data_IF_216416807962
#
_entry.id   IF_216416807962
#
_cell.length_a   1.000
_cell.length_b   1.000
_cell.length_c   1.000
_cell.angle_alpha   90.00
_cell.angle_beta   90.00
_cell.angle_gamma   90.00
#
_symmetry.space_group_name_H-M   'P 1'
#
loop_
_entity.id
_entity.type
_entity.pdbx_description
1 polymer ?
#
# COMPACT_ATOMS: atom_id res chain seq x y z
N UNK A 1 -13.77 4.38 -9.94
CA UNK A 1 -13.35 2.66 -9.00
C UNK A 1 -15.06 1.87 -8.50
N UNK A 2 -15.78 3.06 -7.90
CA UNK A 2 -16.47 2.55 -6.73
C UNK A 2 -18.13 2.43 -7.33
N UNK A 3 -18.78 1.40 -7.34
CA UNK A 3 -20.32 1.12 -7.19
C UNK A 3 -21.28 1.95 -6.48
N UNK A 4 -21.83 2.46 -6.88
CA UNK A 4 -23.46 3.09 -6.02
C UNK A 4 -24.04 1.82 -5.11
N UNK A 5 -24.66 1.67 -4.23
CA UNK A 5 -25.62 0.79 -3.46
C UNK A 5 -24.88 -0.43 -3.08
N UNK A 6 -23.28 -0.16 -2.98
CA UNK A 6 -22.53 -1.66 -3.03
C UNK A 6 -21.50 -1.22 -2.07
N UNK A 7 -21.09 -2.43 -1.14
CA UNK A 7 -20.30 -2.56 0.19
C UNK A 7 -19.16 -3.26 -0.13
N UNK A 8 -17.89 -3.01 -0.41
CA UNK A 8 -16.84 -3.66 -0.70
C UNK A 8 -15.76 -4.22 0.67
N UNK A 9 -16.08 -5.39 0.88
CA UNK A 9 -14.85 -5.82 2.18
C UNK A 9 -13.92 -6.28 2.05
N UNK A 10 -12.71 -6.01 3.13
CA UNK A 10 -11.73 -6.17 2.50
C UNK A 10 -11.10 -6.85 4.05
N UNK A 11 -10.00 -8.06 3.93
CA UNK A 11 -9.01 -8.56 4.71
C UNK A 11 -7.89 -7.56 4.38
N UNK A 12 -7.69 -6.50 5.86
CA UNK A 12 -6.26 -6.30 5.46
C UNK A 12 -5.23 -6.93 6.69
N UNK A 13 -3.81 -7.18 5.98
CA UNK A 13 -2.97 -7.98 6.71
C UNK A 13 -1.66 -7.10 6.52
N UNK A 14 -0.73 -6.96 7.62
CA UNK A 14 0.38 -6.07 7.47
C UNK A 14 1.40 -6.27 8.58
N UNK A 15 2.55 -6.57 8.25
CA UNK A 15 3.86 -6.59 8.91
C UNK A 15 4.56 -6.02 9.01
N UNK A 16 5.47 -6.04 9.75
CA UNK A 16 6.55 -4.74 10.00
C UNK A 16 7.53 -5.78 10.86
N UNK A 17 8.83 -5.96 10.01
CA UNK A 17 10.01 -7.03 10.82
C UNK A 17 11.53 -6.11 10.77
N UNK A 18 12.00 -5.94 11.87
CA UNK A 18 13.38 -5.96 12.00
C UNK A 18 14.49 -6.61 11.94
N UNK A 19 15.63 -6.75 11.90
CA UNK A 19 16.78 -8.05 11.57
C UNK A 19 18.05 -7.44 11.54
N UNK A 20 19.30 -7.95 12.00
CA UNK A 20 20.11 -8.01 11.18
C UNK A 20 19.92 -9.55 10.34
N UNK A 21 19.45 -9.27 9.30
CA UNK A 21 19.24 -10.44 8.59
C UNK A 21 20.64 -11.16 7.49
N UNK A 22 21.53 -11.05 7.73
CA UNK A 22 22.70 -11.27 7.26
C UNK A 22 23.53 -11.87 8.64
N UNK A 23 23.27 -12.08 9.62
CA UNK A 23 23.64 -12.37 10.86
C UNK A 23 23.07 -13.71 11.22
N UNK A 24 21.90 -13.90 11.97
CA UNK A 24 20.84 -14.51 12.11
C UNK A 24 19.35 -14.36 11.21
N UNK A 25 18.65 -15.58 10.83
CA UNK A 25 17.39 -15.48 10.47
C UNK A 25 16.29 -14.97 11.58
N UNK A 26 17.05 -14.08 12.48
CA UNK A 26 16.18 -13.39 14.15
C UNK A 26 15.39 -12.68 13.35
N UNK A 27 13.85 -12.55 13.85
CA UNK A 27 13.21 -11.26 13.17
C UNK A 27 12.17 -10.87 14.36
N UNK A 28 12.25 -9.21 14.81
CA UNK A 28 11.35 -9.04 15.71
C UNK A 28 10.43 -7.69 15.32
N UNK A 29 9.24 -7.70 15.51
CA UNK A 29 8.46 -6.63 15.20
C UNK A 29 7.15 -6.47 15.34
N UNK A 30 5.83 -6.55 14.59
CA UNK A 30 4.42 -6.71 14.48
C UNK A 30 4.10 -7.48 13.20
N UNK A 31 2.56 -7.85 13.53
CA UNK A 31 1.96 -8.32 12.65
C UNK A 31 0.58 -7.91 13.12
N UNK A 32 -0.05 -7.23 11.70
CA UNK A 32 -1.34 -7.00 11.95
C UNK A 32 -2.71 -7.36 11.27
N UNK A 33 -3.88 -7.36 11.69
CA UNK A 33 -5.15 -7.55 11.16
C UNK A 33 -6.24 -6.78 11.22
N UNK A 34 -7.54 -6.68 10.31
CA UNK A 34 -8.04 -5.71 10.16
C UNK A 34 -9.21 -5.94 9.20
N UNK A 35 -10.52 -5.74 9.24
CA UNK A 35 -11.58 -5.51 8.24
C UNK A 35 -11.56 -4.28 8.05
N UNK A 36 -11.65 -3.76 6.95
CA UNK A 36 -12.03 -2.39 5.92
C UNK A 36 -13.30 -2.32 4.99
N UNK A 37 -14.06 -1.99 5.01
CA UNK A 37 -15.51 -1.69 5.22
C UNK A 37 -15.24 -0.45 3.87
N UNK A 38 -15.68 -0.35 2.47
CA UNK A 38 -15.57 0.54 1.33
C UNK A 38 -16.96 0.95 1.09
N UNK A 39 -17.52 1.89 0.80
CA UNK A 39 -18.97 1.99 0.34
C UNK A 39 -18.90 3.27 -0.49
N UNK A 40 -19.35 3.77 -1.22
CA UNK A 40 -19.58 4.82 -1.99
C UNK A 40 -20.56 5.69 -1.07
N UNK A 41 -20.12 7.01 -0.87
CA UNK A 41 -20.97 7.60 -0.18
C UNK A 41 -22.08 8.97 -1.03
N UNK A 42 -21.03 9.33 -1.88
CA UNK A 42 -21.77 10.14 -3.03
C UNK A 42 -20.41 10.46 -4.24
N UNK A 43 -21.13 11.51 -5.28
CA UNK A 43 -20.21 11.68 -6.34
C UNK A 43 -18.84 11.62 -5.96
N UNK A 44 -17.94 10.53 -6.55
CA UNK A 44 -16.78 10.80 -6.04
C UNK A 44 -15.96 10.31 -5.11
N UNK A 45 -16.77 10.43 -3.26
CA UNK A 45 -16.72 10.29 -1.95
C UNK A 45 -17.08 8.77 -1.55
N UNK A 46 -16.01 8.28 -0.80
CA UNK A 46 -15.90 6.63 -0.53
C UNK A 46 -16.20 6.77 1.08
N UNK A 47 -16.86 6.45 1.42
CA UNK A 47 -16.38 5.93 2.74
C UNK A 47 -15.89 4.88 3.15
N UNK A 48 -15.26 4.85 4.27
CA UNK A 48 -14.13 3.54 4.92
C UNK A 48 -14.17 3.89 6.19
N UNK A 49 -14.31 2.72 6.63
CA UNK A 49 -14.24 2.13 7.96
C UNK A 49 -13.16 0.91 8.46
N UNK A 50 -12.55 0.82 9.42
CA UNK A 50 -11.74 -0.18 9.37
C UNK A 50 -12.75 -1.33 10.88
N UNK A 51 -12.28 -2.13 11.22
CA UNK A 51 -13.18 -2.99 12.13
C UNK A 51 -11.89 -4.16 12.80
N UNK A 52 -12.10 -4.35 14.01
CA UNK A 52 -11.68 -5.90 14.16
C UNK A 52 -10.33 -5.27 14.03
N UNK A 53 -9.43 -4.19 14.32
CA UNK A 53 -7.87 -4.07 14.29
C UNK A 53 -7.34 -4.88 15.47
N UNK A 54 -6.15 -5.76 15.13
CA UNK A 54 -5.69 -6.01 16.26
C UNK A 54 -3.81 -6.62 15.48
N UNK A 55 -3.14 -6.62 16.82
CA UNK A 55 -1.79 -6.59 16.47
C UNK A 55 -1.59 -7.86 17.24
N UNK A 56 0.09 -8.38 17.07
CA UNK A 56 0.78 -9.35 17.65
C UNK A 56 2.12 -8.85 17.50
N UNK A 57 2.87 -8.89 18.65
CA UNK A 57 3.95 -8.63 18.75
C UNK A 57 4.85 -10.34 17.94
N UNK A 58 5.84 -10.14 17.64
CA UNK A 58 6.62 -10.92 16.29
C UNK A 58 7.85 -11.15 16.98
N UNK A 59 8.89 -12.20 17.76
CA UNK A 59 9.69 -12.46 17.56
C UNK A 59 10.36 -13.91 17.60
N UNK A 60 10.06 -14.21 15.77
CA UNK A 60 10.61 -15.43 15.18
C UNK A 60 11.81 -16.02 14.52
N UNK A 61 12.39 -17.37 14.38
CA UNK A 61 13.61 -17.69 13.46
C UNK A 61 12.77 -17.79 11.89
N UNK A 62 13.06 -17.23 10.96
CA UNK A 62 12.78 -17.24 9.87
C UNK A 62 13.38 -17.48 8.77
N UNK A 63 13.24 -19.05 9.05
CA UNK A 63 15.11 -19.18 8.05
C UNK A 63 14.89 -18.75 6.57
N UNK A 64 13.69 -18.84 5.94
CA UNK A 64 13.08 -18.59 4.58
C UNK A 64 12.86 -16.82 4.38
N UNK A 65 14.06 -16.16 5.36
CA UNK A 65 14.06 -14.87 5.37
C UNK A 65 12.41 -14.04 6.03
N UNK A 66 12.59 -12.90 5.65
CA UNK A 66 11.31 -12.50 5.96
C UNK A 66 10.14 -12.52 5.62
N UNK A 67 9.71 -13.20 4.10
CA UNK A 67 8.57 -13.59 3.72
C UNK A 67 7.77 -14.58 3.97
N UNK A 68 9.06 -15.42 5.24
CA UNK A 68 8.39 -16.56 5.82
C UNK A 68 6.78 -16.04 6.85
N UNK A 69 5.83 -17.34 5.81
CA UNK A 69 4.52 -17.40 7.22
C UNK A 69 5.12 -17.54 8.41
N UNK A 70 4.53 -16.88 9.43
CA UNK A 70 4.36 -16.56 10.94
C UNK A 70 3.45 -17.74 11.22
N UNK A 71 3.56 -18.80 11.79
CA UNK A 71 2.79 -19.79 12.69
C UNK A 71 1.89 -19.18 13.40
N UNK A 72 0.21 -19.42 13.02
CA UNK A 72 -0.81 -18.60 14.03
C UNK A 72 -0.23 -18.79 15.59
N UNK A 73 0.05 -20.29 16.05
CA UNK A 73 0.10 -20.37 17.67
C UNK A 73 0.98 -19.52 18.22
N UNK A 74 1.89 -18.82 17.23
CA UNK A 74 2.83 -17.94 17.94
C UNK A 74 2.46 -16.60 17.43
N UNK A 75 1.36 -16.53 17.59
CA UNK A 75 0.74 -15.18 17.21
C UNK A 75 -0.30 -14.90 18.23
N UNK A 76 0.29 -14.11 19.63
CA UNK A 76 -1.05 -13.41 20.49
C UNK A 76 -1.63 -12.04 20.22
N UNK A 77 -2.58 -12.07 19.81
CA UNK A 77 -3.08 -11.13 18.77
C UNK A 77 -4.02 -10.08 20.52
N UNK A 78 -3.87 -8.79 19.94
CA UNK A 78 -4.36 -7.66 21.36
C UNK A 78 -5.19 -7.01 20.23
N UNK A 79 -5.89 -6.06 20.70
CA UNK A 79 -6.77 -5.08 20.22
C UNK A 79 -6.19 -4.15 19.41
N UNK A 80 -6.12 -3.43 19.06
CA UNK A 80 -5.64 -1.85 18.31
C UNK A 80 -6.78 -1.06 18.80
N UNK A 81 -6.72 -0.01 19.57
CA UNK A 81 -7.85 0.95 20.58
C UNK A 81 -7.92 1.80 19.20
N UNK A 82 -8.41 1.73 17.97
CA UNK A 82 -8.86 2.52 16.70
C UNK A 82 -10.29 3.30 17.27
N UNK A 83 -10.24 4.53 17.16
CA UNK A 83 -12.12 4.94 17.22
C UNK A 83 -13.16 4.32 16.58
N UNK A 84 -12.48 3.55 15.43
CA UNK A 84 -13.68 2.79 14.82
C UNK A 84 -14.55 3.61 13.89
N UNK A 85 -14.04 5.26 14.08
CA UNK A 85 -14.69 6.28 13.21
C UNK A 85 -14.68 6.13 11.46
N UNK A 86 -15.64 6.18 10.69
CA UNK A 86 -15.29 6.05 9.09
C UNK A 86 -14.86 7.33 8.97
N UNK A 87 -13.71 7.11 7.85
CA UNK A 87 -12.67 8.44 7.28
C UNK A 87 -13.09 8.05 5.53
N UNK A 88 -13.07 9.47 5.18
CA UNK A 88 -13.64 9.65 3.67
C UNK A 88 -12.64 9.97 2.86
N UNK A 89 -12.48 9.61 1.55
CA UNK A 89 -11.64 9.61 0.56
C UNK A 89 -12.35 10.52 -0.68
N UNK A 90 -11.98 11.13 -1.24
CA UNK A 90 -12.66 11.67 -2.14
C UNK A 90 -11.55 11.41 -3.59
N UNK A 91 -12.10 11.21 -4.84
CA UNK A 91 -11.52 11.11 -5.71
C UNK A 91 -11.53 11.77 -7.14
N UNK A 92 -10.85 12.20 -7.25
CA UNK A 92 -10.62 12.92 -9.24
C UNK A 92 -10.12 12.08 -10.61
N UNK A 93 -10.48 11.90 -10.81
CA UNK A 93 -10.67 10.75 -12.34
C UNK A 93 -9.74 9.76 -11.70
N UNK A 94 -10.09 8.78 -10.70
CA UNK A 94 -9.30 7.22 -10.29
C UNK A 94 -7.94 7.65 -9.01
N UNK A 95 -7.52 9.33 -8.82
CA UNK A 95 -6.67 9.21 -7.81
C UNK A 95 -7.63 9.46 -6.76
N UNK A 96 -7.21 9.47 -5.59
CA UNK A 96 -7.14 10.05 -4.08
C UNK A 96 -7.16 11.59 -4.44
N UNK A 97 -7.69 12.53 -3.84
CA UNK A 97 -7.32 13.98 -4.13
C UNK A 97 -7.26 14.54 -2.32
N UNK A 98 -7.92 14.09 -1.52
CA UNK A 98 -7.96 14.52 -0.55
C UNK A 98 -8.53 13.14 0.53
N UNK A 99 -8.22 13.01 1.77
CA UNK A 99 -9.00 12.60 3.27
C UNK A 99 -9.40 13.29 4.16
N UNK A 100 -10.75 12.84 4.42
CA UNK A 100 -11.14 13.57 5.56
C UNK A 100 -11.64 12.48 6.85
N UNK A 101 -11.19 12.93 7.42
CA UNK A 101 -11.58 12.17 9.17
C UNK A 101 -11.76 13.24 10.21
N UNK A 102 -12.04 12.58 11.66
CA UNK A 102 -12.77 13.09 12.76
C UNK A 102 -11.54 13.87 13.72
N UNK A 103 -11.26 14.90 13.60
CA UNK A 103 -10.57 15.82 14.42
C UNK A 103 -9.79 15.23 15.70
N UNK A 104 -10.64 14.34 16.51
CA UNK A 104 -10.65 13.82 17.63
C UNK A 104 -9.34 12.63 17.78
N UNK A 105 -9.44 11.93 16.53
CA UNK A 105 -8.15 10.83 16.21
C UNK A 105 -7.16 11.56 16.54
N UNK A 106 -5.99 10.52 17.36
CA UNK A 106 -4.70 10.93 17.34
C UNK A 106 -3.70 10.69 15.86
N UNK A 107 -3.11 11.48 16.01
CA UNK A 107 -1.45 11.03 14.87
C UNK A 107 -1.77 9.80 14.42
N UNK A 108 -1.03 8.90 15.36
CA UNK A 108 -0.86 7.03 15.64
C UNK A 108 -1.76 6.61 14.76
N UNK A 109 -3.14 7.22 14.47
CA UNK A 109 -4.45 6.45 14.49
C UNK A 109 -4.67 7.07 12.69
N UNK A 110 -4.41 8.15 12.71
CA UNK A 110 -4.58 9.12 11.52
C UNK A 110 -3.50 8.37 10.48
N UNK A 111 -2.28 7.87 10.78
CA UNK A 111 -1.03 7.90 10.11
C UNK A 111 -1.90 6.27 9.59
N UNK A 112 -2.02 5.45 10.49
CA UNK A 112 -2.92 3.90 9.87
C UNK A 112 -4.01 3.96 8.83
N UNK A 113 -4.51 5.24 9.33
CA UNK A 113 -5.98 5.40 8.11
C UNK A 113 -4.82 5.73 6.62
N UNK A 114 -4.31 6.68 6.81
CA UNK A 114 -3.29 6.91 5.53
C UNK A 114 -2.85 5.64 4.79
N UNK A 115 -2.04 5.04 5.70
CA UNK A 115 -1.65 3.86 5.38
C UNK A 115 -2.94 2.59 4.45
N UNK A 116 -3.98 2.48 5.04
CA UNK A 116 -4.66 2.31 4.29
C UNK A 116 -5.26 2.65 3.06
N UNK A 117 -5.98 4.06 2.94
CA UNK A 117 -5.75 5.10 2.04
C UNK A 117 -4.90 5.09 0.94
N UNK A 118 -3.69 4.35 0.81
CA UNK A 118 -2.47 4.33 0.21
C UNK A 118 -2.64 3.38 -0.43
N UNK A 119 -3.35 2.01 0.22
CA UNK A 119 -3.68 0.70 -0.73
C UNK A 119 -5.01 1.20 -1.66
N UNK A 120 -5.65 2.28 -1.07
CA UNK A 120 -6.82 2.11 -2.54
C UNK A 120 -6.23 3.81 -3.21
N UNK A 121 -5.45 4.33 -3.46
CA UNK A 121 -4.87 5.02 -3.84
C UNK A 121 -4.44 4.31 -5.18
N UNK A 122 -4.78 4.72 -6.32
CA UNK A 122 -4.40 3.87 -7.81
C UNK A 122 -4.64 4.86 -9.27
N UNK A 123 -3.75 5.62 -9.29
CA UNK A 123 -4.20 6.42 -10.45
C UNK A 123 -4.12 6.32 -11.49
N UNK A 124 -5.13 5.39 -11.77
CA UNK A 124 -5.24 4.58 -13.51
C UNK A 124 -5.20 5.37 -14.48
N UNK A 125 -5.88 6.55 -14.53
CA UNK A 125 -6.30 7.59 -15.70
C UNK A 125 -5.02 8.74 -15.21
N UNK A 126 -3.75 8.44 -14.76
CA UNK A 126 -2.79 9.47 -14.65
C UNK A 126 -3.22 11.23 -14.24
N UNK A 127 -3.96 11.33 -13.25
CA UNK A 127 -4.33 12.57 -12.89
C UNK A 127 -3.04 13.50 -12.24
N UNK A 128 -2.10 12.85 -11.97
CA UNK A 128 -0.84 13.16 -11.06
C UNK A 128 0.12 13.31 -12.09
N UNK A 129 -0.12 13.20 -13.40
CA UNK A 129 1.05 12.45 -14.75
C UNK A 129 2.04 13.83 -14.56
N UNK A 130 3.45 13.02 -14.24
CA UNK A 130 4.75 13.81 -14.11
C UNK A 130 5.17 13.49 -15.96
N UNK A 131 5.73 15.01 -16.37
CA UNK A 131 6.04 14.77 -17.55
C UNK A 131 7.04 13.95 -17.61
N UNK A 132 7.48 12.84 -18.70
CA UNK A 132 9.14 12.42 -18.59
C UNK A 132 9.12 11.33 -20.05
N UNK A 133 9.94 11.65 -21.05
CA UNK A 133 10.22 10.95 -21.66
C UNK A 133 9.77 9.25 -21.96
N UNK A 134 9.46 8.39 -20.81
CA UNK A 134 9.48 7.07 -21.07
C UNK A 134 8.13 7.15 -20.70
N UNK A 135 7.16 7.79 -20.55
CA UNK A 135 5.72 7.96 -20.47
C UNK A 135 5.09 7.28 -21.33
N UNK A 136 4.60 6.31 -21.43
CA UNK A 136 3.18 5.51 -22.83
C UNK A 136 1.79 5.32 -21.67
N UNK A 137 1.25 6.22 -22.03
CA UNK A 137 -0.30 5.89 -21.75
C UNK A 137 -1.01 4.97 -21.89
N UNK A 138 -2.10 4.39 -21.08
CA UNK A 138 -2.75 2.99 -21.65
C UNK A 138 -4.10 3.57 -22.73
N UNK A 139 -3.92 3.01 -23.79
CA UNK A 139 -5.47 3.46 -24.31
C UNK A 139 -6.81 2.55 -24.14
N UNK A 140 -7.80 3.56 -24.61
CA UNK A 140 -9.45 3.00 -24.23
C UNK A 140 -9.26 1.14 -24.66
N UNK A 141 -8.60 0.64 -25.77
CA UNK A 141 -8.05 -0.68 -26.56
C UNK A 141 -6.76 -1.55 -25.58
N UNK A 142 -5.98 -0.83 -25.13
CA UNK A 142 -4.86 -1.30 -24.17
C UNK A 142 -4.60 -1.05 -23.19
N UNK A 143 -4.83 -1.84 -21.87
CA UNK A 143 -4.62 -1.60 -20.70
C UNK A 143 -3.03 -2.31 -20.46
N UNK A 144 -1.72 -1.80 -21.32
CA UNK A 144 -0.81 -1.43 -20.84
C UNK A 144 -0.41 0.17 -20.81
N UNK A 145 0.89 0.26 -20.39
CA UNK A 145 1.01 1.97 -19.70
C UNK A 145 2.38 1.71 -19.11
N UNK A 146 3.69 2.39 -19.15
CA UNK A 146 4.28 2.99 -18.17
C UNK A 146 4.07 4.20 -18.26
N UNK A 147 4.05 4.87 -16.77
CA UNK A 147 4.05 6.75 -16.35
C UNK A 147 4.70 6.66 -15.10
N UNK A 148 4.87 8.07 -15.21
CA UNK A 148 5.19 8.56 -13.95
C UNK A 148 4.17 9.89 -13.10
N UNK A 149 3.60 9.53 -11.71
CA UNK A 149 3.02 10.12 -11.16
C UNK A 149 3.62 11.46 -10.04
N UNK A 150 2.81 11.81 -9.76
CA UNK A 150 3.06 12.73 -8.18
C UNK A 150 2.53 12.09 -7.40
N UNK A 151 2.23 10.93 -6.46
CA UNK A 151 1.53 10.27 -5.42
C UNK A 151 1.93 11.11 -4.46
N UNK A 152 0.70 11.59 -3.58
CA UNK A 152 0.52 11.70 -2.07
C UNK A 152 0.50 9.99 -1.49
N UNK A 153 0.89 10.18 -0.52
CA UNK A 153 1.27 8.80 0.49
C UNK A 153 1.77 8.94 1.62
N UNK A 154 1.30 7.89 2.66
CA UNK A 154 2.23 8.33 3.95
C UNK A 154 3.22 8.42 4.12
N UNK A 155 3.88 8.03 3.26
CA UNK A 155 5.50 8.44 2.72
C UNK A 155 5.94 9.46 2.38
N UNK A 156 5.13 10.99 2.41
CA UNK A 156 4.96 12.07 1.44
C UNK A 156 4.66 11.63 0.57
N UNK A 157 4.89 13.12 -0.52
CA UNK A 157 4.56 13.33 -1.92
C UNK A 157 5.98 12.83 -2.91
N UNK A 158 5.71 11.89 -3.81
CA UNK A 158 7.08 11.20 -4.42
C UNK A 158 6.46 10.91 -4.98
N UNK A 159 7.35 11.14 -6.74
CA UNK A 159 7.60 10.75 -7.74
C UNK A 159 7.22 8.68 -8.05
N UNK A 160 6.22 8.54 -8.57
CA UNK A 160 5.71 7.19 -8.67
C UNK A 160 5.71 6.42 -9.77
N UNK A 161 6.75 5.61 -10.16
CA UNK A 161 6.61 4.83 -11.75
C UNK A 161 5.06 3.66 -11.78
N UNK A 162 4.40 4.10 -12.28
CA UNK A 162 3.35 2.86 -12.65
C UNK A 162 3.80 2.23 -13.96
N UNK A 163 3.32 0.84 -13.70
CA UNK A 163 3.86 -0.12 -14.40
C UNK A 163 1.94 -0.86 -14.68
N UNK A 164 1.66 -0.69 -15.58
CA UNK A 164 0.36 -1.12 -16.14
C UNK A 164 0.26 -2.62 -17.13
N UNK A 165 -0.29 -3.67 -16.85
CA UNK A 165 -0.40 -4.51 -17.95
C UNK A 165 -1.47 -5.59 -17.89
N UNK A 166 -2.22 -6.32 -18.56
CA UNK A 166 -3.33 -6.95 -18.61
C UNK A 166 -2.48 -8.42 -17.61
N UNK A 167 -3.04 -9.31 -16.40
CA UNK A 167 -2.55 -10.27 -15.57
C UNK A 167 -2.56 -11.69 -16.83
N UNK A 168 -2.06 -11.87 -16.53
CA UNK A 168 -1.64 -13.43 -17.34
C UNK A 168 -2.54 -14.53 -16.62
N UNK A 169 -3.26 -15.08 -17.34
CA UNK A 169 -3.91 -16.09 -17.29
C UNK A 169 -3.79 -17.54 -16.16
N UNK A 170 -2.09 -17.93 -17.11
CA UNK A 170 -1.50 -18.35 -16.43
C UNK A 170 -1.04 -18.16 -14.58
N UNK A 171 -0.33 -16.91 -14.25
CA UNK A 171 -0.27 -16.39 -13.05
C UNK A 171 -1.07 -16.44 -11.96
N UNK A 172 -2.79 -16.01 -12.47
CA UNK A 172 -3.82 -16.46 -12.12
C UNK A 172 -4.11 -17.94 -11.82
N UNK A 173 -3.57 -18.90 -12.45
CA UNK A 173 -4.11 -20.39 -12.24
C UNK A 173 -3.12 -20.52 -10.99
N UNK A 174 -1.76 -20.09 -10.87
CA UNK A 174 -0.99 -20.70 -9.75
C UNK A 174 -0.94 -19.73 -8.69
N UNK A 175 -1.62 -18.56 -8.47
CA UNK A 175 -1.97 -17.37 -7.55
C UNK A 175 -3.27 -16.94 -7.27
N UNK A 176 -4.33 -18.02 -7.45
CA UNK A 176 -5.77 -17.84 -7.08
C UNK A 176 -6.09 -16.34 -6.50
N UNK A 177 -5.30 -16.29 -5.21
CA UNK A 177 -5.74 -14.73 -3.92
C UNK A 177 -5.22 -13.64 -4.64
N UNK A 178 -4.10 -13.31 -5.63
CA UNK A 178 -4.23 -11.80 -6.69
C UNK A 178 -5.53 -11.89 -6.56
N UNK A 179 -6.69 -12.55 -7.29
CA UNK A 179 -7.86 -12.35 -7.51
C UNK A 179 -9.04 -12.97 -7.09
N UNK A 180 -9.22 -12.85 -5.99
CA UNK A 180 -9.94 -13.69 -5.24
C UNK A 180 -11.44 -13.85 -5.78
N UNK A 181 -11.96 -12.33 -6.85
CA UNK A 181 -13.01 -12.60 -7.34
C UNK A 181 -13.19 -12.04 -8.98
N UNK A 182 -12.16 -12.87 -9.34
CA UNK A 182 -11.74 -12.47 -11.09
C UNK A 182 -13.36 -12.14 -11.68
N UNK A 183 -14.55 -12.72 -11.98
CA UNK A 183 -15.86 -12.76 -12.18
C UNK A 183 -15.73 -11.20 -12.01
N UNK A 184 -16.02 -10.15 -11.35
CA UNK A 184 -15.78 -8.95 -10.75
C UNK A 184 -15.58 -8.31 -12.38
N UNK A 185 -14.94 -8.79 -13.22
CA UNK A 185 -14.06 -8.17 -14.18
C UNK A 185 -15.21 -7.85 -15.15
N UNK A 186 -16.56 -7.96 -15.32
CA UNK A 186 -17.82 -7.98 -16.51
C UNK A 186 -17.15 -8.32 -17.77
N UNK A 187 -17.18 -7.27 -18.68
CA UNK A 187 -16.77 -6.91 -19.96
C UNK A 187 -15.55 -6.55 -20.09
N UNK A 188 -14.75 -6.43 -18.71
CA UNK A 188 -13.33 -5.83 -18.75
C UNK A 188 -12.26 -7.45 -18.57
N UNK A 189 -11.53 -6.69 -17.73
CA UNK A 189 -10.32 -7.94 -17.53
C UNK A 189 -9.72 -7.82 -16.19
N UNK A 190 -8.67 -8.63 -15.69
CA UNK A 190 -7.30 -8.51 -14.90
C UNK A 190 -6.65 -7.57 -15.37
N UNK A 191 -5.95 -6.57 -14.54
CA UNK A 191 -4.87 -5.76 -14.68
C UNK A 191 -3.97 -5.88 -13.27
N UNK A 192 -2.87 -5.82 -14.13
CA UNK A 192 -1.94 -5.64 -12.90
C UNK A 192 -1.01 -4.76 -12.74
N UNK A 193 -0.74 -3.85 -11.88
CA UNK A 193 -0.21 -2.70 -11.69
C UNK A 193 0.90 -2.74 -10.87
N UNK A 194 2.16 -2.73 -11.24
CA UNK A 194 3.11 -2.15 -10.31
C UNK A 194 3.60 -1.14 -10.05
N UNK A 195 3.88 -0.37 -9.06
CA UNK A 195 4.25 0.96 -8.52
C UNK A 195 5.12 0.86 -8.09
N UNK A 196 6.67 1.45 -8.65
CA UNK A 196 7.86 2.05 -7.80
C UNK A 196 7.77 3.40 -7.60
N UNK A 197 8.11 3.42 -5.89
CA UNK A 197 8.24 4.92 -5.41
C UNK A 197 9.63 5.40 -5.59
N UNK A 198 9.76 6.45 -5.71
CA UNK A 198 11.40 7.19 -6.31
C UNK A 198 11.71 8.39 -4.75
N UNK A 199 11.94 8.26 -3.73
CA UNK A 199 11.93 8.89 -2.56
C UNK A 199 13.20 9.81 -3.06
N UNK A 200 13.66 9.92 -3.89
CA UNK A 200 14.93 10.87 -4.39
C UNK A 200 14.18 11.87 -4.92
N UNK A 201 12.82 11.91 -5.38
CA UNK A 201 12.18 13.00 -6.07
C UNK A 201 10.99 12.93 -5.50
N UNK A 202 10.67 13.89 -4.11
CA UNK A 202 9.65 14.05 -3.78
C UNK A 202 9.44 15.55 -3.43
N UNK A 203 8.04 16.05 -3.66
CA UNK A 203 7.93 17.39 -3.51
C UNK A 203 7.57 17.50 -2.10
N UNK A 204 7.34 16.98 -0.96
CA UNK A 204 7.42 16.75 0.03
C UNK A 204 7.60 15.50 0.93
N UNK A 205 8.62 15.57 1.23
CA UNK A 205 9.24 14.04 2.12
C UNK A 205 8.75 14.06 3.15
N UNK A 206 8.22 12.95 3.20
CA UNK A 206 7.82 12.14 4.93
C UNK A 206 9.21 11.61 5.55
N UNK A 207 9.47 12.49 6.29
CA UNK A 207 11.10 12.10 7.00
C UNK A 207 10.93 13.41 8.26
N UNK A 208 12.03 12.43 9.09
CA UNK A 208 12.33 13.10 10.27
C UNK A 208 13.87 13.00 10.43
N UNK A 209 15.01 13.74 10.57
CA UNK A 209 16.15 13.89 11.19
C UNK A 209 16.82 14.78 11.63
N UNK A 210 18.10 13.96 12.66
CA UNK A 210 18.76 15.21 13.48
C UNK A 210 20.05 14.50 13.97
N UNK A 211 20.90 15.14 14.02
CA UNK A 211 22.46 14.86 14.20
C UNK A 211 23.40 14.32 13.03
N UNK A 212 22.11 14.18 11.68
CA UNK A 212 23.28 13.85 10.34
C UNK A 212 24.09 15.49 10.26
N UNK A 213 25.15 15.76 9.89
CA UNK A 213 26.20 16.60 9.27
C UNK A 213 25.73 17.28 7.93
N UNK A 214 25.88 18.44 7.76
CA UNK A 214 26.06 18.56 6.23
C UNK A 214 27.17 18.38 5.97
N UNK A 215 28.57 17.97 6.19
CA UNK A 215 29.60 17.38 6.08
C UNK A 215 29.16 16.10 5.03
N UNK A 216 28.42 15.97 4.52
CA UNK A 216 28.07 14.19 3.33
C UNK A 216 27.07 15.05 2.16
N UNK A 217 27.66 14.26 1.54
CA UNK A 217 27.03 14.66 -0.05
C UNK A 217 25.42 14.05 -0.55
N UNK A 218 24.77 13.44 0.52
CA UNK A 218 23.46 12.63 0.05
C UNK A 218 22.09 13.55 0.53
N UNK A 219 20.92 13.76 0.10
CA UNK A 219 20.01 14.47 0.92
C UNK A 219 19.48 13.12 1.62
N UNK A 220 19.17 13.33 3.41
CA UNK A 220 17.98 12.26 4.01
C UNK A 220 17.01 11.90 3.31
N UNK A 221 16.72 10.84 3.75
CA UNK A 221 15.48 10.62 3.47
C UNK A 221 15.05 9.97 1.88
N UNK A 222 16.16 10.30 1.27
CA UNK A 222 16.18 9.68 -0.20
C UNK A 222 15.98 8.33 -0.26
N UNK A 223 15.98 7.83 -1.72
CA UNK A 223 16.32 6.16 -2.24
C UNK A 223 17.54 5.38 -1.42
N UNK A 224 18.97 6.54 -1.27
CA UNK A 224 20.02 6.15 -1.19
C UNK A 224 20.84 7.42 -0.11
N UNK A 225 21.06 7.23 1.37
CA UNK A 225 21.78 7.73 1.73
C UNK A 225 23.70 7.76 1.90
N UNK A 226 24.08 7.83 0.88
CA UNK A 226 25.51 7.00 0.32
C UNK A 226 25.35 5.78 0.55
N UNK A 227 26.29 5.21 0.90
CA UNK A 227 26.39 3.71 1.44
C UNK A 227 25.65 3.44 2.75
N UNK A 228 25.31 4.15 3.62
CA UNK A 228 24.65 4.10 5.07
C UNK A 228 23.30 3.33 4.98
N UNK A 229 22.68 3.87 4.18
CA UNK A 229 21.11 3.81 4.08
C UNK A 229 20.51 3.61 2.36
N UNK A 230 19.84 2.53 2.26
CA UNK A 230 18.61 1.95 1.10
C UNK A 230 17.70 2.05 1.37
N UNK A 231 16.49 2.49 0.60
CA UNK A 231 15.25 2.07 0.82
C UNK A 231 14.45 2.15 -0.42
N UNK A 232 13.59 1.48 -0.19
CA UNK A 232 12.54 0.83 -1.57
C UNK A 232 11.05 0.55 -1.15
N UNK A 233 10.43 0.90 -2.04
CA UNK A 233 8.77 0.98 -1.63
C UNK A 233 8.38 0.46 -3.23
N UNK A 234 7.49 -0.94 -3.45
CA UNK A 234 7.04 -1.30 -4.32
C UNK A 234 5.66 -2.19 -3.81
N UNK A 235 4.49 -1.43 -4.61
CA UNK A 235 2.82 -2.38 -4.54
C UNK A 235 2.80 -2.74 -6.19
N UNK A 236 2.17 -3.95 -5.62
CA UNK A 236 1.38 -4.79 -6.84
C UNK A 236 -0.15 -4.38 -6.25
N UNK A 237 -0.59 -4.23 -7.50
CA UNK A 237 -2.18 -4.24 -7.29
C UNK A 237 -3.06 -4.73 -8.59
N UNK A 238 -3.94 -5.46 -8.07
CA UNK A 238 -4.57 -6.38 -9.13
C UNK A 238 -6.40 -5.76 -9.56
N UNK A 239 -6.63 -5.56 -10.33
CA UNK A 239 -7.74 -4.83 -10.55
C UNK A 239 -8.61 -5.78 -11.33
N UNK A 240 -9.87 -5.09 -11.51
CA UNK A 240 -11.20 -6.37 -12.55
C UNK A 240 -12.05 -5.31 -12.84
N UNK A 241 -11.82 -5.41 -14.14
CA UNK A 241 -12.30 -4.13 -14.76
C UNK A 241 -11.75 -3.54 -16.51
N UNK A 242 -11.74 -2.25 -16.06
CA UNK A 242 -11.38 -1.65 -17.21
C UNK A 242 -10.59 -0.07 -16.17
N UNK A 243 -9.72 0.43 -16.64
CA UNK A 243 -9.04 1.64 -16.58
C UNK A 243 -10.03 2.89 -15.45
N UNK A 244 -10.99 2.42 -16.20
CA UNK A 244 -11.94 3.89 -15.45
C UNK A 244 -12.35 3.35 -14.51
N UNK A 245 -12.93 2.05 -14.58
CA UNK A 245 -14.42 1.08 -13.81
C UNK A 245 -14.20 -0.43 -13.88
N UNK A 246 -13.30 -0.31 -12.23
CA UNK A 246 -12.72 -1.43 -11.76
C UNK A 246 -12.75 -1.78 -10.61
N UNK A 247 -12.79 -2.90 -10.17
CA UNK A 247 -12.55 -3.39 -8.41
C UNK A 247 -11.03 -3.87 -7.84
N UNK A 248 -10.57 -2.89 -6.94
CA UNK A 248 -9.53 -3.87 -6.45
C UNK A 248 -9.81 -5.05 -5.50
N UNK A 249 -9.19 -5.84 -6.33
CA UNK A 249 -9.06 -7.30 -6.19
C UNK A 249 -8.20 -7.87 -4.96
N UNK A 250 -6.82 -6.88 -5.62
CA UNK A 250 -5.73 -7.24 -4.10
C UNK A 250 -4.74 -5.78 -4.23
N UNK A 251 -4.23 -5.11 -3.07
CA UNK A 251 -3.11 -4.34 -2.87
C UNK A 251 -2.02 -4.59 -2.12
N UNK A 252 -0.76 -4.75 -2.81
CA UNK A 252 0.05 -5.51 -1.82
C UNK A 252 0.82 -4.19 -2.04
N UNK A 253 1.55 -3.61 -1.02
CA UNK A 253 2.61 -2.66 -0.86
C UNK A 253 4.06 -3.62 0.19
N UNK A 254 5.36 -3.55 -0.36
CA UNK A 254 6.20 -3.71 0.27
C UNK A 254 7.30 -2.82 0.27
N UNK A 255 7.90 -2.14 1.81
CA UNK A 255 8.82 -1.12 1.72
C UNK A 255 9.89 -1.85 2.83
N UNK A 256 10.79 -1.55 2.16
CA UNK A 256 12.40 -2.18 2.70
C UNK A 256 13.57 -0.96 2.78
N UNK A 257 13.59 -0.76 4.32
CA UNK A 257 14.72 0.16 4.84
C UNK A 257 16.30 -0.94 4.73
N UNK A 258 17.57 -0.68 4.47
CA UNK A 258 18.24 -1.38 4.89
C UNK A 258 19.46 -0.37 5.43
N UNK A 259 19.90 -0.66 6.54
CA UNK A 259 20.98 0.11 6.68
C UNK A 259 22.34 -0.61 7.37
N UNK A 260 23.64 0.21 6.85
CA UNK A 260 25.00 -0.21 6.60
C UNK A 260 25.54 0.67 7.50
N UNK A 261 25.43 0.42 9.14
CA UNK A 261 26.83 1.35 9.95
C UNK A 261 27.86 0.94 9.95
N UNK A 262 28.35 -0.12 8.85
CA UNK A 262 29.59 -0.38 9.20
C UNK A 262 30.36 -0.78 7.48
N UNK A 263 31.38 -0.34 6.83
CA UNK A 263 31.54 -0.16 5.77
C UNK A 263 31.84 -1.46 5.11
N UNK A 264 32.48 -2.72 6.07
CA UNK A 264 32.52 -3.90 6.11
C UNK A 264 31.00 -4.80 5.08
N UNK A 265 29.79 -4.24 5.16
CA UNK A 265 28.69 -4.42 4.59
C UNK A 265 28.13 -5.96 4.86
N UNK A 266 28.65 -6.72 6.29
CA UNK A 266 28.70 -7.98 6.72
C UNK A 266 27.04 -8.05 7.70
N UNK A 267 26.89 -7.14 8.46
CA UNK A 267 26.02 -6.87 9.17
C UNK A 267 24.67 -5.44 9.19
N UNK A 268 23.67 -5.72 7.86
CA UNK A 268 23.03 -4.32 7.67
C UNK A 268 21.79 -4.84 8.50
N UNK A 269 21.82 -3.79 9.51
CA UNK A 269 20.30 -3.97 9.94
C UNK A 269 19.09 -3.65 8.75
N UNK A 270 17.93 -4.02 8.45
CA UNK A 270 16.82 -4.19 7.64
C UNK A 270 15.72 -3.88 8.75
N UNK A 271 14.61 -3.14 7.64
CA UNK A 271 12.89 -3.22 8.42
C UNK A 271 12.74 -3.20 6.98
N UNK A 272 11.96 -4.64 7.24
CA UNK A 272 10.40 -4.61 5.82
C UNK A 272 9.62 -4.08 6.81
N UNK A 273 8.21 -4.11 6.01
CA UNK A 273 7.46 -2.96 6.14
C UNK A 273 6.49 -4.20 4.75
N UNK A 274 5.28 -4.99 4.75
CA UNK A 274 4.55 -5.43 3.99
C UNK A 274 3.26 -5.06 4.78
N UNK A 275 2.14 -4.54 3.39
CA UNK A 275 0.54 -4.42 4.31
C UNK A 275 -0.43 -5.17 2.83
N UNK A 276 -1.06 -5.78 2.97
CA UNK A 276 -2.27 -6.32 2.22
C UNK A 276 -3.37 -6.38 2.50
N UNK A 277 -3.91 -5.55 1.39
CA UNK A 277 -5.59 -5.14 1.11
C UNK A 277 -6.26 -6.07 0.67
N UNK A 278 -7.02 -7.27 0.90
CA UNK A 278 -7.71 -8.05 -0.33
C UNK A 278 -8.98 -8.20 -0.41
N UNK A 279 -9.66 -8.63 -1.30
CA UNK A 279 -11.02 -8.16 -1.28
C UNK A 279 -11.60 -9.51 -0.96
N UNK A 280 -12.71 -9.11 0.19
CA UNK A 280 -13.38 -10.96 0.91
C UNK A 280 -14.58 -10.67 0.27
N UNK A 281 -15.40 -9.85 -0.08
CA UNK A 281 -16.58 -9.76 -0.29
C UNK A 281 -17.15 -8.39 -0.76
N UNK A 282 -18.24 -9.19 -1.98
CA UNK A 282 -19.25 -7.52 -2.54
C UNK A 282 -20.65 -7.88 -2.39
N UNK A 283 -21.07 -6.60 -1.85
CA UNK A 283 -22.81 -7.41 -1.04
C UNK A 283 -23.17 -5.46 -1.75
N UNK A 284 -24.36 -5.90 -1.47
CA UNK A 284 -25.22 -4.59 -1.76
C UNK A 284 -25.61 -4.11 -0.15
N UNK A 285 -25.02 -2.55 -0.63
CA UNK A 285 -25.28 -1.59 0.71
C UNK A 285 -26.96 -1.73 1.08
N UNK A 286 -26.80 -2.77 2.63
CA UNK A 286 -27.58 -2.26 3.40
C UNK A 286 -27.96 -1.08 4.41
N UNK A 287 -26.88 -0.08 4.19
CA UNK A 287 -27.70 1.33 4.62
C UNK A 287 -26.72 1.91 4.35
N UNK A 288 -27.15 3.86 4.76
CA UNK A 288 -26.36 4.59 4.16
C UNK A 288 -24.80 4.48 5.08
N UNK A 289 -23.98 5.01 4.21
CA UNK A 289 -22.63 5.20 4.87
C UNK A 289 -22.49 6.22 5.87
N UNK A 290 -22.09 6.29 6.97
CA UNK A 290 -21.37 6.84 7.89
C UNK A 290 -20.42 8.13 7.47
N UNK A 291 -20.40 9.44 7.56
CA UNK A 291 -20.00 10.40 7.89
C UNK A 291 -18.27 10.81 8.89
N UNK A 292 -17.47 11.16 8.88
CA UNK A 292 -16.36 11.26 10.12
C UNK A 292 -17.09 11.87 10.44
#
# INVERSE_FOLDING_TARGET
PWKPNTQYQYALRGRTLAALHQVANQYSGIRMTANVAVQLSSDNVVSVQVHNAQFSNVHANLSQGWSTPIPEGQLHYQQIPLSNKPFQLKYKNGAISSMVVSKEIPTWELNMLKSIASQLQVDTQAENLQKSRINSLPTKDTANGVYKTMEDSVSGECETLYDISPLPKVVLQNKPQLAPMPHLQADGQLIDIVKTRNFSNCDIPSAYHFGITGLTDWEPASNQMGQFLARSSVSRIIIAGNLQRYTIQSSVTTNKIIASPFLYGKQNGMVVSRMNLTLVDVKSASSSPQSP
#
